data_IF_320012019766
#
_entry.id   IF_320012019766
#
_cell.length_a   1.000
_cell.length_b   1.000
_cell.length_c   1.000
_cell.angle_alpha   90.00
_cell.angle_beta   90.00
_cell.angle_gamma   90.00
#
_symmetry.space_group_name_H-M   'P 1'
#
loop_
_entity.id
_entity.type
_entity.pdbx_description
1 polymer ?
#
# COMPACT_ATOMS: atom_id res chain seq x y z
N UNK A 1 20.67 -4.86 -15.80
CA UNK A 1 20.65 -3.19 -15.64
C UNK A 1 19.99 -2.85 -17.27
N UNK A 2 19.00 -2.64 -17.45
CA UNK A 2 18.03 -2.26 -18.63
C UNK A 2 17.77 -0.59 -18.37
N UNK A 3 18.96 -0.24 -19.69
CA UNK A 3 18.81 1.13 -19.53
C UNK A 3 17.60 2.07 -20.19
N UNK A 4 17.60 2.86 -19.35
CA UNK A 4 16.18 4.25 -19.45
C UNK A 4 15.96 4.59 -20.64
N UNK A 5 16.38 4.11 -21.63
CA UNK A 5 16.21 4.22 -23.38
C UNK A 5 14.99 3.22 -23.96
N UNK A 6 14.83 1.96 -23.72
CA UNK A 6 13.69 1.65 -24.04
C UNK A 6 12.14 1.75 -23.70
N UNK A 7 12.36 2.48 -22.19
CA UNK A 7 11.17 2.49 -21.46
C UNK A 7 10.08 3.59 -22.57
N UNK A 8 11.08 4.79 -23.06
CA UNK A 8 10.29 6.27 -23.97
C UNK A 8 9.49 5.75 -25.14
N UNK A 9 9.75 4.45 -25.74
CA UNK A 9 8.77 4.39 -27.03
C UNK A 9 7.26 3.73 -26.23
N UNK A 10 7.10 3.12 -25.49
CA UNK A 10 5.70 3.12 -25.05
C UNK A 10 4.86 3.77 -24.81
N UNK A 11 5.22 5.05 -24.18
CA UNK A 11 4.22 6.14 -23.80
C UNK A 11 3.86 7.11 -24.69
N UNK A 12 3.85 6.46 -26.08
CA UNK A 12 3.02 7.95 -27.22
C UNK A 12 2.40 6.35 -28.00
N UNK A 13 0.99 6.53 -27.76
CA UNK A 13 -0.63 6.02 -28.43
C UNK A 13 -1.60 4.75 -27.64
N UNK A 14 -1.63 5.17 -26.73
CA UNK A 14 -2.79 4.76 -26.80
C UNK A 14 -4.32 5.40 -26.85
N UNK A 15 -3.99 6.56 -27.44
CA UNK A 15 -5.51 7.84 -27.95
C UNK A 15 -5.29 7.64 -29.74
N UNK A 16 -5.77 6.79 -29.82
CA UNK A 16 -6.11 6.32 -31.25
C UNK A 16 -6.44 4.81 -31.35
N UNK A 17 -7.75 4.78 -31.42
CA UNK A 17 -8.27 3.77 -32.48
C UNK A 17 -8.54 4.18 -34.02
N UNK A 18 -7.14 3.92 -34.42
CA UNK A 18 -6.67 4.34 -35.92
C UNK A 18 -5.47 3.60 -36.45
N UNK A 19 -6.04 2.74 -37.42
CA UNK A 19 -5.13 1.80 -37.87
C UNK A 19 -3.55 2.32 -38.34
N UNK A 20 -2.46 1.23 -37.47
CA UNK A 20 -1.65 1.84 -37.56
C UNK A 20 -0.86 0.06 -37.80
N UNK A 21 -1.01 -0.63 -38.99
CA UNK A 21 -0.18 -1.41 -39.15
C UNK A 21 1.50 -1.16 -39.21
N UNK A 22 1.82 -1.40 -38.26
CA UNK A 22 3.67 -1.85 -38.55
C UNK A 22 3.84 -1.68 -37.32
N UNK A 23 3.87 -2.28 -36.41
CA UNK A 23 4.38 -2.39 -34.78
C UNK A 23 5.41 -3.31 -34.88
N UNK A 24 6.93 -3.75 -35.08
CA UNK A 24 7.47 -5.11 -34.64
C UNK A 24 6.57 -5.66 -33.67
N UNK A 25 6.52 -6.73 -34.16
CA UNK A 25 5.83 -8.56 -33.08
C UNK A 25 6.70 -8.29 -31.86
N UNK A 26 6.33 -7.72 -31.12
CA UNK A 26 6.95 -7.87 -29.54
C UNK A 26 7.13 -9.45 -29.24
N UNK A 27 8.18 -10.05 -29.91
CA UNK A 27 8.10 -11.36 -29.37
C UNK A 27 7.94 -12.14 -28.28
N UNK A 28 7.66 -11.49 -27.08
CA UNK A 28 7.29 -11.67 -25.83
C UNK A 28 5.74 -10.51 -25.57
N UNK A 29 4.74 -11.52 -24.31
CA UNK A 29 3.71 -10.72 -24.40
C UNK A 29 4.25 -9.69 -23.02
N UNK A 30 3.75 -8.82 -23.39
CA UNK A 30 4.51 -7.74 -22.12
C UNK A 30 3.61 -7.95 -20.83
N UNK A 31 4.62 -7.99 -19.59
CA UNK A 31 3.93 -8.75 -18.44
C UNK A 31 3.79 -7.76 -17.69
N UNK A 32 2.65 -7.56 -16.54
CA UNK A 32 2.19 -7.10 -15.96
C UNK A 32 2.93 -6.34 -15.28
N UNK A 33 3.23 -5.30 -14.31
CA UNK A 33 3.90 -4.52 -13.86
C UNK A 33 3.86 -4.99 -12.21
N UNK A 34 4.78 -5.82 -11.80
CA UNK A 34 4.37 -6.14 -10.23
C UNK A 34 4.90 -4.64 -9.12
N UNK A 35 4.09 -4.77 -8.15
CA UNK A 35 4.76 -4.03 -7.26
C UNK A 35 5.83 -4.81 -6.09
N UNK A 36 7.03 -4.09 -6.34
CA UNK A 36 8.17 -4.78 -6.17
C UNK A 36 8.80 -3.17 -5.22
N UNK A 37 8.49 -2.50 -4.68
CA UNK A 37 8.50 -1.50 -4.07
C UNK A 37 7.66 -1.35 -2.83
N UNK A 38 7.98 -0.98 -1.33
CA UNK A 38 9.20 -0.23 -0.77
C UNK A 38 9.68 -0.79 0.23
N UNK A 39 10.64 -0.20 0.82
CA UNK A 39 10.38 -0.18 2.69
C UNK A 39 9.87 0.44 3.45
N UNK A 40 8.62 -0.18 3.59
CA UNK A 40 7.12 0.20 4.36
C UNK A 40 7.53 1.70 5.29
N UNK A 41 7.07 3.11 5.06
CA UNK A 41 7.54 3.82 6.09
C UNK A 41 6.42 3.99 7.10
N UNK A 42 7.09 3.96 8.33
CA UNK A 42 5.37 3.97 9.34
C UNK A 42 5.81 5.47 10.17
N UNK A 43 5.03 6.54 10.14
CA UNK A 43 5.11 7.50 11.50
C UNK A 43 4.14 7.44 12.29
N UNK A 44 4.72 8.28 13.58
CA UNK A 44 3.69 8.27 14.44
C UNK A 44 2.86 9.48 14.43
N UNK A 45 1.83 9.13 14.73
CA UNK A 45 0.67 10.80 14.45
C UNK A 45 -0.29 10.75 15.91
N UNK A 46 -0.12 12.19 16.03
CA UNK A 46 -0.90 12.28 18.16
C UNK A 46 -2.10 12.25 17.50
N UNK A 47 -3.03 11.63 18.34
CA UNK A 47 -4.56 11.74 18.13
C UNK A 47 -5.17 13.04 18.84
N UNK A 48 -6.24 13.63 18.97
CA UNK A 48 -6.77 14.82 19.97
C UNK A 48 -6.73 13.69 21.24
N UNK A 49 -6.85 12.31 21.57
CA UNK A 49 -6.53 12.57 23.39
C UNK A 49 -5.20 12.05 23.86
N UNK A 50 -3.91 12.10 22.92
CA UNK A 50 -2.52 12.29 23.31
C UNK A 50 -1.69 10.95 22.79
N UNK A 51 -2.54 9.99 22.79
CA UNK A 51 -2.05 8.83 21.74
C UNK A 51 -1.29 9.02 20.72
N UNK A 52 -0.49 8.01 20.51
CA UNK A 52 0.33 8.25 19.37
C UNK A 52 -0.30 6.69 18.35
N UNK A 53 -0.50 7.16 16.87
CA UNK A 53 -1.44 5.89 15.78
C UNK A 53 -0.26 5.95 15.23
N UNK A 54 0.21 5.11 14.84
CA UNK A 54 1.39 4.59 13.72
C UNK A 54 0.46 4.56 12.38
N UNK A 55 1.15 4.87 10.98
CA UNK A 55 0.67 4.45 10.05
C UNK A 55 1.81 5.20 9.28
N UNK A 56 0.95 4.44 7.75
CA UNK A 56 2.28 4.01 7.53
C UNK A 56 2.14 5.38 5.85
N UNK A 57 3.16 5.38 4.73
CA UNK A 57 3.15 6.56 3.71
C UNK A 57 2.13 6.28 2.31
N UNK A 58 1.57 5.20 2.33
CA UNK A 58 0.09 5.39 2.14
C UNK A 58 -0.60 6.16 1.59
N UNK A 59 -1.55 6.51 0.09
CA UNK A 59 -2.35 7.33 -0.15
C UNK A 59 -3.59 7.18 0.71
N UNK A 60 -4.17 7.98 1.51
CA UNK A 60 -5.14 8.75 2.73
C UNK A 60 -6.52 8.30 2.05
N UNK A 61 -6.45 8.48 0.60
CA UNK A 61 -7.83 7.93 -0.19
C UNK A 61 -7.45 6.99 -0.95
N UNK A 62 -8.60 6.36 -1.23
CA UNK A 62 -8.76 5.24 -2.24
C UNK A 62 -8.10 5.58 -3.50
N UNK A 63 -7.46 4.82 -4.18
CA UNK A 63 -7.03 4.98 -5.40
C UNK A 63 -7.69 4.43 -6.50
N UNK A 64 -7.51 5.10 -8.11
CA UNK A 64 -7.90 4.65 -8.86
C UNK A 64 -7.16 3.10 -9.54
N UNK A 65 -8.03 1.94 -10.12
CA UNK A 65 -7.40 0.65 -10.43
C UNK A 65 -7.73 0.77 -12.08
N UNK A 66 -6.87 -0.15 -12.73
CA UNK A 66 -7.36 -0.20 -14.04
C UNK A 66 -8.79 -1.41 -14.02
N UNK A 67 -8.77 -1.27 -15.16
CA UNK A 67 -10.44 -1.96 -15.81
C UNK A 67 -9.72 -2.58 -15.76
N UNK A 68 -10.38 -4.20 -15.96
CA UNK A 68 -9.90 -5.86 -15.85
C UNK A 68 -10.13 -5.77 -17.68
N UNK A 69 -10.75 -5.12 -18.35
CA UNK A 69 -11.04 -5.13 -19.94
C UNK A 69 -9.56 -4.23 -20.55
N UNK A 70 -9.24 -3.47 -19.85
CA UNK A 70 -7.62 -2.64 -20.40
C UNK A 70 -6.96 -3.65 -19.83
N UNK A 71 -6.91 -4.27 -18.79
CA UNK A 71 -5.31 -5.29 -17.99
C UNK A 71 -5.28 -6.55 -19.33
N UNK A 72 -6.37 -7.00 -19.82
CA UNK A 72 -6.50 -8.04 -20.01
C UNK A 72 -6.49 -8.34 -22.02
N UNK A 73 -6.58 -6.83 -22.19
CA UNK A 73 -6.53 -6.02 -23.79
C UNK A 73 -4.68 -6.24 -24.15
N UNK A 74 -4.38 -6.03 -22.88
CA UNK A 74 -2.64 -5.16 -23.11
C UNK A 74 -2.09 -6.82 -22.95
N UNK A 75 -1.83 -7.65 -21.72
CA UNK A 75 -0.98 -8.86 -21.16
C UNK A 75 -2.27 -10.01 -21.27
N UNK A 76 -3.14 -10.01 -21.70
CA UNK A 76 -3.78 -11.40 -21.99
C UNK A 76 -5.18 -11.50 -21.39
N UNK A 77 -6.09 -12.38 -21.41
CA UNK A 77 -7.21 -12.62 -21.04
C UNK A 77 -6.68 -13.77 -19.37
N UNK A 78 -7.24 -13.23 -18.57
CA UNK A 78 -7.51 -13.65 -17.05
C UNK A 78 -6.07 -13.67 -16.56
N UNK A 79 -5.30 -12.12 -17.18
CA UNK A 79 -4.57 -11.37 -16.03
C UNK A 79 -4.46 -10.53 -15.15
N UNK A 80 -5.51 -10.07 -15.42
CA UNK A 80 -6.33 -9.22 -14.27
C UNK A 80 -6.55 -9.45 -12.32
N UNK A 81 -6.62 -11.55 -12.36
CA UNK A 81 -7.17 -12.06 -11.34
C UNK A 81 -6.08 -12.03 -10.62
N UNK A 82 -4.58 -11.87 -11.36
CA UNK A 82 -3.69 -12.08 -10.90
C UNK A 82 -3.09 -11.25 -10.16
N UNK A 83 -3.95 -9.92 -10.35
CA UNK A 83 -3.08 -8.44 -9.75
C UNK A 83 -3.38 -8.10 -8.79
N UNK A 84 -2.71 -7.80 -8.07
CA UNK A 84 -3.42 -6.84 -6.19
C UNK A 84 -3.33 -5.26 -7.03
N UNK A 85 -3.57 -4.97 -5.55
CA UNK A 85 -3.82 -3.45 -5.83
C UNK A 85 -2.84 -2.72 -6.17
N UNK A 86 -1.36 -3.23 -5.58
CA UNK A 86 -0.54 -2.22 -5.54
C UNK A 86 0.24 -2.27 -6.50
N UNK A 87 -0.12 -3.48 -7.22
CA UNK A 87 0.26 -3.70 -8.81
C UNK A 87 -0.14 -2.61 -9.70
N UNK A 88 -1.38 -2.53 -9.73
CA UNK A 88 -2.38 -1.77 -10.38
C UNK A 88 -2.23 -0.03 -10.09
N UNK A 89 -1.33 0.34 -9.31
CA UNK A 89 -1.29 1.40 -8.96
C UNK A 89 0.47 1.83 -9.27
N UNK A 90 1.19 0.85 -8.89
CA UNK A 90 2.62 0.70 -9.98
C UNK A 90 2.38 1.07 -11.31
N UNK A 91 1.35 0.63 -11.97
CA UNK A 91 1.58 0.56 -13.28
C UNK A 91 0.70 1.53 -13.73
N UNK A 92 -0.08 2.37 -13.07
CA UNK A 92 -0.48 3.83 -13.45
C UNK A 92 0.35 4.50 -12.79
N UNK A 93 1.50 4.29 -11.97
CA UNK A 93 2.49 5.69 -11.52
C UNK A 93 3.34 5.63 -12.90
N UNK A 94 3.73 4.29 -13.12
CA UNK A 94 4.60 4.05 -14.52
C UNK A 94 3.90 5.00 -16.15
N UNK A 95 2.92 5.07 -15.45
CA UNK A 95 2.12 5.83 -17.44
C UNK A 95 1.83 4.45 -18.14
N UNK A 96 1.68 3.61 -17.59
CA UNK A 96 1.04 2.08 -18.47
C UNK A 96 -0.23 2.12 -18.86
N UNK A 97 -1.01 3.26 -18.14
CA UNK A 97 -2.59 2.91 -17.98
C UNK A 97 -2.90 4.73 -17.23
N UNK A 98 -4.19 5.27 -18.59
CA UNK A 98 -4.53 6.09 -17.84
C UNK A 98 -5.33 6.43 -18.71
N UNK A 99 -6.40 7.46 -17.51
CA UNK A 99 -8.18 8.21 -18.70
C UNK A 99 -8.92 7.03 -18.51
N UNK A 100 -9.61 6.97 -19.39
CA UNK A 100 -10.99 5.48 -20.08
C UNK A 100 -10.48 3.89 -19.39
N UNK A 101 -9.31 3.86 -19.00
CA UNK A 101 -8.64 2.55 -18.98
C UNK A 101 -8.68 2.71 -17.22
N UNK A 102 -9.09 3.44 -16.22
CA UNK A 102 -9.28 3.65 -14.86
C UNK A 102 -10.28 3.84 -14.77
N UNK A 103 -10.63 3.47 -13.61
CA UNK A 103 -11.57 3.25 -12.43
C UNK A 103 -11.73 3.51 -11.12
N UNK A 104 -11.98 4.46 -10.41
CA UNK A 104 -12.08 4.36 -9.11
C UNK A 104 -13.31 3.52 -8.36
N UNK A 105 -13.30 3.21 -7.74
CA UNK A 105 -14.02 1.36 -6.65
C UNK A 105 -14.73 1.91 -6.03
N UNK A 106 -15.85 1.49 -5.86
CA UNK A 106 -17.01 1.97 -4.74
C UNK A 106 -17.55 1.17 -3.83
N UNK A 107 -17.98 1.83 -3.09
CA UNK A 107 -18.39 0.93 -1.42
C UNK A 107 -19.14 -0.14 -2.16
N UNK A 108 -19.93 -0.57 -2.62
CA UNK A 108 -20.23 -1.88 -3.81
C UNK A 108 -18.96 -2.96 -4.19
N UNK A 109 -17.94 -2.46 -4.22
CA UNK A 109 -16.82 -3.42 -4.76
C UNK A 109 -15.81 -3.84 -3.78
N UNK A 110 -15.60 -5.18 -4.02
CA UNK A 110 -14.69 -5.89 -3.17
C UNK A 110 -13.73 -5.00 -2.84
N UNK A 111 -12.76 -4.64 -4.08
CA UNK A 111 -11.68 -3.27 -3.79
C UNK A 111 -12.02 -2.11 -3.24
N UNK A 112 -13.05 -1.83 -2.60
CA UNK A 112 -12.78 -0.52 -1.99
C UNK A 112 -12.88 -1.72 -0.31
N UNK A 113 -13.77 -2.21 0.02
CA UNK A 113 -13.51 -3.48 1.38
C UNK A 113 -12.02 -3.53 1.09
N UNK A 114 -11.12 -3.90 0.30
CA UNK A 114 -10.20 -4.50 0.57
C UNK A 114 -9.04 -3.57 0.84
N UNK A 115 -8.98 -2.60 0.52
CA UNK A 115 -8.58 -1.11 0.19
C UNK A 115 -8.52 -0.61 1.72
N UNK A 116 -9.36 -0.36 2.36
CA UNK A 116 -10.09 -0.19 3.84
C UNK A 116 -9.74 -1.45 4.99
N UNK A 117 -9.65 -2.52 4.38
CA UNK A 117 -8.77 -3.22 5.59
C UNK A 117 -7.19 -3.35 5.44
N UNK A 118 -6.83 -2.78 4.54
CA UNK A 118 -5.34 -3.75 4.31
C UNK A 118 -4.57 -2.39 3.73
N UNK A 119 -5.13 -1.34 2.76
CA UNK A 119 -4.14 -0.56 2.39
C UNK A 119 -4.52 1.06 2.97
N UNK A 120 -5.32 1.24 3.80
CA UNK A 120 -5.42 2.37 4.00
C UNK A 120 -3.91 2.59 5.29
N UNK A 121 -3.59 3.82 5.46
CA UNK A 121 -2.56 3.86 5.99
C UNK A 121 -2.59 3.40 7.44
N UNK A 122 -3.35 3.35 8.46
CA UNK A 122 -3.62 2.95 9.68
C UNK A 122 -4.13 1.20 9.38
N UNK A 123 -4.81 1.22 8.69
CA UNK A 123 -4.65 -0.54 8.51
C UNK A 123 -3.43 -1.09 8.05
N UNK A 124 -2.85 -0.47 6.78
CA UNK A 124 -1.61 -1.24 6.14
C UNK A 124 -0.43 -1.12 7.26
N UNK A 125 0.00 0.00 8.21
CA UNK A 125 0.54 -0.15 9.32
C UNK A 125 0.27 -1.34 10.77
N UNK A 126 -1.25 -1.86 11.10
CA UNK A 126 -1.51 -2.54 11.15
C UNK A 126 -0.87 -4.14 11.50
N UNK A 127 -1.28 -4.32 10.14
CA UNK A 127 -0.94 -5.56 9.29
C UNK A 127 0.48 -5.65 9.18
N UNK A 128 1.30 -4.56 8.91
CA UNK A 128 2.67 -5.10 8.59
C UNK A 128 3.25 -5.14 10.22
N UNK A 129 2.77 -4.36 11.14
CA UNK A 129 3.31 -4.12 12.56
C UNK A 129 2.84 -5.71 13.28
N UNK A 130 1.62 -6.15 12.83
CA UNK A 130 1.14 -7.06 14.14
C UNK A 130 1.90 -8.70 13.51
N UNK A 131 1.98 -8.68 12.32
CA UNK A 131 3.01 -10.11 11.73
C UNK A 131 4.65 -9.59 12.54
N UNK A 132 4.80 -8.89 12.92
CA UNK A 132 6.22 -8.56 13.27
C UNK A 132 6.67 -8.99 14.88
N UNK A 133 4.77 -8.74 15.51
CA UNK A 133 4.92 -8.60 16.76
C UNK A 133 4.06 -10.33 17.34
N UNK A 134 4.24 -11.01 16.94
CA UNK A 134 2.79 -12.14 16.81
C UNK A 134 3.30 -13.03 18.05
N UNK A 135 4.78 -12.47 18.96
CA UNK A 135 4.74 -13.20 20.20
C UNK A 135 3.94 -12.37 21.60
N UNK A 136 3.01 -11.61 20.90
CA UNK A 136 2.70 -10.88 22.12
C UNK A 136 1.56 -11.46 22.27
N UNK A 137 0.47 -11.21 23.37
CA UNK A 137 -0.75 -11.53 24.22
C UNK A 137 -1.73 -11.20 23.40
N UNK A 138 -2.49 -12.18 22.75
CA UNK A 138 -4.13 -11.82 22.44
C UNK A 138 -5.40 -11.82 23.34
N UNK A 139 -5.91 -10.88 23.45
CA UNK A 139 -7.24 -10.84 24.21
C UNK A 139 -8.63 -10.55 23.10
N UNK A 140 -9.54 -10.56 23.43
CA UNK A 140 -10.73 -10.49 22.79
C UNK A 140 -11.13 -9.22 22.30
N UNK A 141 -10.08 -8.06 22.59
CA UNK A 141 -10.10 -6.77 22.41
C UNK A 141 -8.68 -6.35 21.14
N UNK A 142 -8.05 -7.37 21.38
CA UNK A 142 -7.31 -6.91 20.38
C UNK A 142 -5.24 -7.50 20.39
N UNK A 143 -4.79 -7.34 20.44
CA UNK A 143 -3.15 -7.38 20.44
C UNK A 143 -2.07 -5.83 21.42
N UNK A 144 -1.30 -6.79 22.40
CA UNK A 144 -0.82 -6.61 23.15
C UNK A 144 0.87 -6.63 23.20
N UNK A 145 1.66 -5.56 22.81
CA UNK A 145 3.16 -5.78 23.09
C UNK A 145 3.62 -4.59 24.31
N UNK A 146 3.20 -5.06 25.67
CA UNK A 146 3.64 -4.17 26.44
C UNK A 146 5.59 -4.17 26.69
N UNK A 147 6.14 -4.79 26.08
CA UNK A 147 7.84 -3.90 26.02
C UNK A 147 7.36 -2.66 25.20
N UNK A 148 6.88 -2.23 24.00
CA UNK A 148 7.03 -1.22 23.37
C UNK A 148 5.50 -0.37 23.94
N UNK A 149 4.97 -1.02 24.39
CA UNK A 149 3.43 0.14 24.65
C UNK A 149 2.51 -0.02 23.67
N UNK A 150 2.96 -1.18 22.49
CA UNK A 150 2.45 -1.15 21.53
C UNK A 150 0.91 -2.40 21.65
N UNK A 151 -0.27 -1.25 21.18
CA UNK A 151 -1.48 -2.24 21.31
C UNK A 151 -2.05 -1.96 19.82
N UNK A 152 -2.87 -3.21 19.07
CA UNK A 152 -3.52 -3.11 18.07
C UNK A 152 -5.28 -3.52 18.16
N UNK A 153 -5.75 -2.18 17.52
CA UNK A 153 -7.22 -2.02 18.04
C UNK A 153 -7.86 -3.00 16.91
N UNK A 154 -8.76 -4.03 17.21
CA UNK A 154 -9.80 -4.21 16.07
C UNK A 154 -10.80 -3.74 16.33
N UNK A 155 -11.86 -2.98 15.59
CA UNK A 155 -13.14 -2.41 16.07
C UNK A 155 -13.75 -3.00 14.93
N UNK A 156 -14.81 -3.86 14.69
CA UNK A 156 -15.87 -3.90 13.76
C UNK A 156 -16.46 -2.73 12.80
N UNK A 157 -16.02 -1.65 13.37
CA UNK A 157 -16.50 -0.37 12.20
C UNK A 157 -15.75 0.81 11.96
N UNK A 158 -14.71 0.53 13.00
CA UNK A 158 -13.41 1.65 12.56
C UNK A 158 -12.29 0.77 11.88
N UNK A 159 -11.28 1.66 10.95
CA UNK A 159 -9.80 0.94 10.33
C UNK A 159 -9.46 0.37 12.12
N UNK A 160 -8.22 -0.16 11.23
CA UNK A 160 -7.65 -1.26 12.27
C UNK A 160 -6.54 -0.37 12.32
N UNK A 161 -5.93 -0.30 14.05
CA UNK A 161 -4.97 0.41 14.65
C UNK A 161 -4.04 0.00 15.10
N UNK A 162 -2.91 -0.01 14.56
CA UNK A 162 -1.78 0.16 15.69
C UNK A 162 -1.60 1.72 16.48
N UNK A 163 -1.74 1.52 17.96
CA UNK A 163 -1.46 2.48 19.00
C UNK A 163 -0.30 2.09 19.87
N UNK A 164 0.48 3.23 20.22
CA UNK A 164 1.45 3.54 21.06
C UNK A 164 1.21 4.45 22.50
N UNK A 165 1.18 3.74 23.52
CA UNK A 165 1.59 4.16 24.64
C UNK A 165 2.59 4.37 25.12
N UNK A 166 3.37 5.35 25.29
CA UNK A 166 5.16 6.18 25.89
C UNK A 166 5.08 6.33 27.00
N UNK A 167 5.61 6.03 27.85
CA UNK A 167 5.77 6.67 29.22
C UNK A 167 6.65 7.65 29.18
N UNK A 168 7.72 7.90 28.12
CA UNK A 168 8.70 8.44 27.78
C UNK A 168 8.73 8.65 26.26
N UNK A 169 8.98 9.75 25.66
CA UNK A 169 9.34 9.82 24.30
C UNK A 169 10.51 9.12 23.77
N UNK A 170 11.45 9.10 24.74
CA UNK A 170 13.19 8.52 24.43
C UNK A 170 12.77 6.95 24.16
N UNK A 171 11.66 6.37 24.76
CA UNK A 171 11.09 5.09 24.02
C UNK A 171 11.03 4.70 22.48
N UNK A 172 10.54 6.00 22.00
CA UNK A 172 10.22 5.42 20.11
C UNK A 172 11.63 4.99 19.68
N UNK A 173 12.55 5.65 19.36
CA UNK A 173 13.81 5.40 19.00
C UNK A 173 13.48 3.53 19.05
N UNK A 174 13.68 2.78 20.47
CA UNK A 174 13.83 1.30 20.96
C UNK A 174 13.05 0.49 19.96
N UNK A 175 11.36 0.96 19.76
CA UNK A 175 10.48 0.99 19.31
C UNK A 175 10.96 0.27 17.67
N UNK A 176 11.37 2.01 16.98
CA UNK A 176 11.77 2.25 15.73
C UNK A 176 12.94 0.88 15.09
N UNK A 177 14.07 0.76 15.89
CA UNK A 177 15.16 0.00 16.33
C UNK A 177 14.29 -1.65 16.35
N UNK A 178 13.42 -1.94 16.82
CA UNK A 178 13.06 -3.37 17.47
C UNK A 178 12.24 -3.65 16.25
N UNK A 179 11.44 -2.44 15.12
CA UNK A 179 10.73 -2.82 14.01
C UNK A 179 11.78 -2.91 12.81
N UNK A 180 13.13 -2.58 12.62
CA UNK A 180 14.04 -3.02 11.82
C UNK A 180 14.77 -4.00 11.76
N UNK A 181 14.68 -4.20 13.28
CA UNK A 181 15.46 -5.52 13.92
C UNK A 181 14.92 -6.77 13.21
N UNK A 182 13.37 -6.73 12.94
CA UNK A 182 12.88 -7.81 12.82
C UNK A 182 12.51 -8.40 11.41
N UNK A 183 12.09 -7.13 10.90
CA UNK A 183 12.44 -6.44 9.37
C UNK A 183 12.76 -5.54 8.71
N UNK A 184 13.81 -5.54 7.89
CA UNK A 184 14.70 -3.79 7.40
C UNK A 184 14.04 -3.38 6.29
N UNK A 185 12.80 -3.92 5.68
CA UNK A 185 11.79 -3.21 5.18
C UNK A 185 10.79 -2.91 5.80
N UNK A 186 10.91 -2.71 7.17
CA UNK A 186 10.24 -1.49 7.72
C UNK A 186 10.79 -0.63 8.27
N UNK A 187 10.50 0.20 8.21
CA UNK A 187 11.14 1.43 8.86
C UNK A 187 10.37 2.54 9.80
N UNK A 188 10.30 2.47 11.01
CA UNK A 188 9.59 3.62 11.69
C UNK A 188 10.19 5.12 12.33
N UNK A 189 10.10 6.32 11.70
CA UNK A 189 10.61 7.86 11.53
C UNK A 189 9.72 8.29 13.44
N UNK A 190 11.01 8.04 13.93
CA UNK A 190 10.82 8.85 15.53
C UNK A 190 10.35 9.97 15.46
N UNK A 191 9.48 10.41 14.74
CA UNK A 191 9.35 12.16 15.15
C UNK A 191 7.71 12.23 14.99
N UNK A 192 7.24 13.02 15.65
CA UNK A 192 5.72 12.64 15.70
C UNK A 192 5.23 13.81 15.06
N UNK A 193 4.16 13.47 14.19
CA UNK A 193 3.69 14.15 13.24
C UNK A 193 2.55 14.89 13.59
N UNK A 194 1.99 15.60 13.19
CA UNK A 194 0.46 16.38 13.01
C UNK A 194 -0.65 15.12 13.33
N UNK A 195 -1.99 15.50 13.48
CA UNK A 195 -2.67 14.81 13.40
C UNK A 195 -2.81 14.14 12.00
N UNK A 196 -3.11 12.68 11.64
CA UNK A 196 -3.74 12.41 11.07
C UNK A 196 -4.87 12.63 10.27
N UNK A 197 -4.59 13.07 8.88
CA UNK A 197 -6.05 13.61 8.48
C UNK A 197 -7.06 12.59 7.74
N UNK A 198 -7.62 11.90 8.76
CA UNK A 198 -8.02 10.16 8.17
C UNK A 198 -9.45 10.81 7.74
#
# INVERSE_FOLDING_TARGET
MLTRRVFLAVAASLTGLGTMTGLPALSRPLQPLRDTRRPLRLGLHADPQGRLIIASDAPPCLQPLIRPEAVDSVFGEGTNDSLTQPDHWRMIETGMFSGEALYTPSEQDAAFHMWHACHKPTSEAYEALIGLFEEGTGSLCGWHVPEFGLSFVEHPCTPRLALVTFDRLEDIPRLAKAITARDKSITLDPRPRSALRI
#
